data_IF_090498794793
#
_entry.id   IF_090498794793
#
_cell.length_a   1.000
_cell.length_b   1.000
_cell.length_c   1.000
_cell.angle_alpha   90.00
_cell.angle_beta   90.00
_cell.angle_gamma   90.00
#
_symmetry.space_group_name_H-M   'P 1'
#
loop_
_entity.id
_entity.type
_entity.pdbx_description
1 polymer ?
#
# COMPACT_ATOMS: atom_id res chain seq x y z
N UNK A 1 0.63 1.33 6.19
CA UNK A 1 1.01 3.05 7.65
C UNK A 1 1.76 2.12 8.71
N UNK A 2 1.52 0.73 9.10
CA UNK A 2 2.93 0.67 10.24
C UNK A 2 4.37 0.90 9.65
N UNK A 3 4.87 0.31 8.45
CA UNK A 3 6.49 0.54 8.15
C UNK A 3 6.48 2.20 8.45
N UNK A 4 5.36 3.15 7.72
CA UNK A 4 5.60 4.53 8.21
C UNK A 4 5.71 5.04 9.33
N UNK A 5 5.11 4.74 9.89
CA UNK A 5 5.01 5.34 11.62
C UNK A 5 5.82 4.26 12.69
N UNK A 6 6.56 3.45 11.93
CA UNK A 6 7.29 2.74 12.88
C UNK A 6 8.26 3.00 14.04
N UNK A 7 8.47 4.65 13.93
CA UNK A 7 9.42 5.32 14.50
C UNK A 7 8.56 5.73 15.83
N UNK A 8 7.26 5.75 15.85
CA UNK A 8 6.30 5.96 17.31
C UNK A 8 6.14 5.04 17.84
N UNK A 9 6.33 4.56 18.96
CA UNK A 9 5.90 3.24 19.78
C UNK A 9 4.46 3.06 19.90
N UNK A 10 4.15 1.87 19.98
CA UNK A 10 2.65 1.61 19.74
C UNK A 10 1.92 2.30 21.11
N UNK A 11 2.25 2.86 22.37
CA UNK A 11 1.74 3.78 23.11
C UNK A 11 1.57 5.17 22.72
N UNK A 12 2.20 5.36 21.85
CA UNK A 12 1.79 7.06 21.16
C UNK A 12 0.93 6.79 20.12
N UNK A 13 0.62 5.43 19.82
CA UNK A 13 -0.34 5.42 18.71
C UNK A 13 -2.11 4.79 18.89
N UNK A 14 -2.75 5.39 18.63
CA UNK A 14 -4.51 5.28 18.45
C UNK A 14 -4.88 5.06 16.97
N UNK A 15 -5.35 3.95 16.46
CA UNK A 15 -6.39 3.36 15.65
C UNK A 15 -7.69 2.84 14.94
N UNK A 16 -8.34 4.00 14.84
CA UNK A 16 -9.97 3.71 14.71
C UNK A 16 -9.56 2.47 13.10
N UNK A 17 -10.34 1.70 12.73
CA UNK A 17 -10.50 1.29 11.43
C UNK A 17 -11.54 0.25 11.46
N UNK A 18 -12.44 0.28 9.83
CA UNK A 18 -13.25 -0.54 9.96
C UNK A 18 -13.51 -1.93 9.19
N UNK A 19 -12.04 -2.54 9.13
CA UNK A 19 -11.82 -4.14 8.56
C UNK A 19 -12.11 -5.33 8.88
N UNK A 20 -13.26 -6.21 8.46
CA UNK A 20 -13.38 -7.36 9.30
C UNK A 20 -12.04 -7.93 9.99
N UNK A 21 -11.12 -7.92 9.48
CA UNK A 21 -9.87 -8.36 9.55
C UNK A 21 -9.31 -7.89 11.05
N UNK A 22 -8.94 -8.44 11.80
CA UNK A 22 -8.11 -8.06 13.22
C UNK A 22 -7.15 -6.76 12.72
N UNK A 23 -6.48 -5.62 13.51
CA UNK A 23 -5.23 -4.76 13.23
C UNK A 23 -4.26 -5.98 13.61
N UNK A 24 -2.92 -5.46 13.61
CA UNK A 24 -1.58 -5.71 13.37
C UNK A 24 -1.28 -5.08 15.25
N UNK A 25 -1.74 -5.80 16.09
CA UNK A 25 -1.79 -5.28 17.53
C UNK A 25 -0.43 -5.00 17.93
N UNK A 26 0.78 -5.06 17.12
CA UNK A 26 2.21 -4.22 17.52
C UNK A 26 2.11 -3.06 16.67
N UNK A 27 1.30 -2.59 15.93
CA UNK A 27 0.81 -1.70 15.26
C UNK A 27 0.77 -0.09 16.38
N UNK A 28 -0.19 -0.40 17.33
CA UNK A 28 -0.92 0.77 17.99
C UNK A 28 -1.39 0.26 19.63
N UNK A 29 -2.13 0.80 20.45
CA UNK A 29 -1.60 0.34 21.69
C UNK A 29 -3.89 0.27 21.74
N UNK A 30 -4.41 1.47 21.47
CA UNK A 30 -5.42 1.59 21.55
C UNK A 30 -6.49 1.65 20.11
N UNK A 31 -7.44 0.86 19.94
CA UNK A 31 -8.07 0.73 18.73
C UNK A 31 -9.64 0.80 18.91
N UNK A 32 -10.42 1.40 17.84
CA UNK A 32 -11.69 1.59 18.27
C UNK A 32 -12.31 1.08 16.37
N UNK A 33 -13.00 0.14 16.60
CA UNK A 33 -13.43 -1.06 15.57
C UNK A 33 -14.92 -0.66 15.16
N UNK A 34 -15.04 -0.25 13.71
CA UNK A 34 -16.86 -0.29 13.57
C UNK A 34 -16.46 -1.05 12.18
N UNK A 35 -17.09 -2.34 12.05
CA UNK A 35 -17.23 -2.64 10.61
C UNK A 35 -18.63 -2.25 9.98
N UNK A 36 -18.75 -2.77 8.65
CA UNK A 36 -20.34 -2.68 7.75
C UNK A 36 -20.97 -3.30 8.35
N UNK A 37 -20.76 -4.42 8.81
CA UNK A 37 -21.46 -5.26 9.38
C UNK A 37 -22.71 -4.90 11.29
N UNK A 38 -21.39 -4.58 11.77
CA UNK A 38 -21.30 -3.45 12.80
C UNK A 38 -22.22 -2.29 12.73
N UNK A 39 -22.23 -1.09 11.63
CA UNK A 39 -22.78 -0.56 11.25
C UNK A 39 -24.02 -0.81 10.73
N UNK A 40 -24.58 -2.08 10.51
CA UNK A 40 -26.06 -2.73 9.99
C UNK A 40 -26.65 -2.83 11.30
N UNK A 41 -26.06 -3.52 12.11
CA UNK A 41 -27.02 -4.37 13.18
C UNK A 41 -27.03 -3.50 14.30
N UNK A 42 -26.43 -1.76 13.86
CA UNK A 42 -26.71 -0.54 14.98
C UNK A 42 -28.07 -0.18 14.67
N UNK A 43 -29.01 -0.90 13.66
CA UNK A 43 -30.38 -0.31 13.52
C UNK A 43 -31.43 -1.18 14.26
N UNK A 44 -30.64 -2.22 15.02
CA UNK A 44 -31.57 -3.24 15.60
C UNK A 44 -30.75 -3.14 17.30
N UNK A 45 -30.63 -2.56 17.38
CA UNK A 45 -29.74 -1.91 18.84
C UNK A 45 -28.94 -2.83 19.13
N UNK A 46 -27.65 -3.79 18.75
CA UNK A 46 -27.37 -4.39 18.51
C UNK A 46 -25.84 -3.62 19.04
N UNK A 47 -24.81 -4.11 20.01
CA UNK A 47 -23.26 -3.64 20.25
C UNK A 47 -22.81 -3.42 18.66
N UNK A 48 -22.36 -2.28 18.61
CA UNK A 48 -22.27 -1.41 17.31
C UNK A 48 -20.74 -1.36 17.43
N UNK A 49 -19.84 -0.70 18.06
CA UNK A 49 -18.66 -0.69 18.43
C UNK A 49 -17.95 -1.45 19.34
N UNK A 50 -16.37 -1.67 19.01
CA UNK A 50 -15.44 -2.57 19.88
C UNK A 50 -13.88 -1.44 20.18
N UNK A 51 -13.90 -1.14 21.20
CA UNK A 51 -13.17 -0.18 22.07
C UNK A 51 -12.30 -1.07 22.80
N UNK A 52 -10.49 -1.36 22.37
CA UNK A 52 -10.06 -2.07 23.22
C UNK A 52 -8.76 -1.86 22.88
N UNK A 53 -7.98 -2.07 24.32
CA UNK A 53 -6.38 -1.94 24.12
C UNK A 53 -5.84 -3.26 23.36
N UNK A 54 -4.67 -3.66 23.17
CA UNK A 54 -4.12 -4.35 22.24
C UNK A 54 -3.23 -5.48 23.30
N UNK A 55 -3.19 -5.41 24.69
CA UNK A 55 -2.77 -6.14 25.68
C UNK A 55 -4.53 -6.62 26.68
N UNK A 56 -5.76 -6.36 25.62
CA UNK A 56 -7.06 -6.64 26.70
C UNK A 56 -7.21 -8.23 26.26
N UNK A 57 -7.90 -8.56 26.77
CA UNK A 57 -8.88 -9.93 26.72
C UNK A 57 -10.04 -9.69 25.69
N UNK A 58 -10.51 -8.44 25.34
CA UNK A 58 -11.16 -7.95 24.71
C UNK A 58 -9.92 -7.72 23.16
N UNK A 59 -9.04 -7.80 22.95
CA UNK A 59 -8.49 -8.13 21.70
C UNK A 59 -8.57 -9.39 21.44
N UNK A 60 -8.07 -10.38 22.24
CA UNK A 60 -8.18 -12.13 22.18
C UNK A 60 -9.70 -12.29 21.70
N UNK A 61 -10.50 -11.63 22.05
CA UNK A 61 -11.84 -11.77 21.74
C UNK A 61 -12.20 -11.47 20.15
N UNK A 62 -11.76 -10.02 20.01
CA UNK A 62 -11.62 -9.67 18.34
C UNK A 62 -10.63 -11.00 17.44
N UNK A 63 -9.67 -11.14 18.05
CA UNK A 63 -8.87 -12.27 17.53
C UNK A 63 -10.00 -13.60 17.11
N UNK A 64 -10.23 -13.94 18.04
CA UNK A 64 -10.88 -15.77 18.15
C UNK A 64 -12.39 -14.92 17.09
N UNK A 65 -12.98 -14.13 17.34
CA UNK A 65 -14.43 -13.57 16.36
C UNK A 65 -13.83 -13.67 14.99
N UNK A 66 -12.64 -13.29 14.83
CA UNK A 66 -12.10 -13.09 13.57
C UNK A 66 -11.81 -14.03 12.93
N UNK A 67 -11.13 -15.42 13.73
CA UNK A 67 -11.03 -16.52 13.24
C UNK A 67 -12.40 -17.05 12.96
N UNK A 68 -13.10 -17.35 14.19
CA UNK A 68 -14.68 -17.89 13.71
C UNK A 68 -15.45 -16.94 12.38
N UNK A 69 -15.37 -16.30 12.18
CA UNK A 69 -15.76 -15.28 11.09
C UNK A 69 -15.18 -15.71 9.92
N UNK A 70 -13.74 -15.60 9.91
CA UNK A 70 -13.07 -16.02 8.67
C UNK A 70 -12.79 -17.83 8.86
N UNK A 71 -13.01 -18.19 9.70
CA UNK A 71 -13.18 -20.18 9.90
C UNK A 71 -14.59 -20.19 8.98
N UNK A 72 -15.48 -19.71 9.16
CA UNK A 72 -16.69 -20.29 8.18
C UNK A 72 -16.33 -20.44 6.85
N UNK A 73 -16.31 -21.42 6.27
CA UNK A 73 -16.28 -21.60 5.20
C UNK A 73 -17.72 -20.96 4.27
N UNK A 74 -18.97 -20.97 4.97
CA UNK A 74 -20.11 -19.71 4.21
C UNK A 74 -19.55 -18.54 4.06
N UNK A 75 -18.85 -17.87 4.91
CA UNK A 75 -17.88 -16.48 4.91
C UNK A 75 -17.17 -16.22 3.49
N UNK A 76 -16.77 -17.49 3.19
CA UNK A 76 -15.13 -17.69 2.24
C UNK A 76 -16.14 -17.90 0.47
N UNK A 77 -17.37 -18.26 0.87
CA UNK A 77 -18.22 -18.31 -0.29
C UNK A 77 -19.30 -17.14 -1.48
N UNK A 78 -18.55 -16.10 -1.05
CA UNK A 78 -19.27 -14.86 -1.55
C UNK A 78 -19.38 -15.28 -3.08
N UNK A 79 -21.02 -15.56 -3.76
CA UNK A 79 -20.93 -15.75 -4.87
C UNK A 79 -19.87 -15.03 -6.09
N UNK A 80 -19.36 -15.79 -7.08
CA UNK A 80 -18.75 -15.10 -8.37
C UNK A 80 -19.62 -13.43 -9.01
N UNK A 81 -20.79 -13.71 -8.83
CA UNK A 81 -21.47 -12.77 -9.17
C UNK A 81 -21.84 -11.78 -8.05
N UNK A 82 -21.33 -12.03 -6.72
CA UNK A 82 -21.34 -10.69 -5.79
C UNK A 82 -19.93 -10.03 -5.89
N UNK A 83 -18.73 -10.79 -6.48
CA UNK A 83 -17.42 -10.12 -6.61
C UNK A 83 -17.65 -9.64 -7.70
N UNK A 84 -18.08 -9.60 -8.85
CA UNK A 84 -18.76 -8.51 -9.49
C UNK A 84 -19.50 -7.32 -9.17
N UNK A 85 -19.77 -7.76 -8.15
CA UNK A 85 -20.68 -6.05 -7.66
C UNK A 85 -19.68 -5.58 -6.92
N UNK A 86 -18.61 -5.47 -6.89
CA UNK A 86 -17.52 -4.79 -5.90
C UNK A 86 -17.64 -3.38 -7.02
N UNK A 87 -17.84 -3.15 -7.97
CA UNK A 87 -17.84 -2.05 -9.15
C UNK A 87 -19.26 -1.42 -9.28
N UNK A 88 -20.45 -1.87 -8.52
CA UNK A 88 -21.66 -1.25 -8.34
C UNK A 88 -22.47 -0.41 -7.50
N UNK A 89 -21.86 0.78 -8.27
CA UNK A 89 -22.35 1.97 -7.57
C UNK A 89 -22.88 2.87 -6.72
N UNK A 90 -24.20 2.14 -7.31
CA UNK A 90 -25.37 1.99 -6.63
C UNK A 90 -25.23 1.48 -5.30
N UNK A 91 -24.40 -0.07 -5.28
CA UNK A 91 -23.96 -0.24 -3.58
C UNK A 91 -23.18 0.59 -2.92
N UNK A 92 -22.08 0.95 -3.79
CA UNK A 92 -21.23 1.83 -2.96
C UNK A 92 -22.40 3.28 -2.30
N UNK A 93 -23.06 3.61 -3.11
CA UNK A 93 -23.99 4.96 -2.65
C UNK A 93 -24.39 4.70 -1.74
N UNK A 94 -25.18 3.53 -1.58
CA UNK A 94 -26.52 3.14 -0.28
C UNK A 94 -25.01 2.48 0.85
N UNK A 95 -24.48 2.11 0.80
CA UNK A 95 -23.29 1.92 1.69
C UNK A 95 -22.73 3.11 2.46
N UNK A 96 -22.51 4.29 1.81
CA UNK A 96 -22.25 5.76 2.16
C UNK A 96 -22.92 5.96 2.14
N UNK A 97 -24.99 6.01 2.25
CA UNK A 97 -25.60 6.60 2.90
C UNK A 97 -25.88 5.96 4.12
N UNK A 98 -25.61 4.40 4.45
CA UNK A 98 -25.78 3.75 5.33
C UNK A 98 -25.14 4.57 6.66
N UNK A 99 -23.95 4.51 6.40
CA UNK A 99 -22.56 5.25 7.31
C UNK A 99 -23.26 6.07 7.88
N UNK A 100 -23.76 7.03 7.34
CA UNK A 100 -24.46 8.74 7.59
C UNK A 100 -25.48 8.46 8.38
N UNK A 101 -26.65 8.00 8.26
CA UNK A 101 -27.70 7.73 9.26
C UNK A 101 -27.68 6.86 9.80
N UNK A 102 -26.35 5.57 10.14
CA UNK A 102 -26.84 4.70 11.28
C UNK A 102 -26.03 5.27 12.60
N UNK A 103 -26.85 4.92 13.45
CA UNK A 103 -26.48 4.87 15.27
C UNK A 103 -25.61 4.39 15.36
N UNK A 104 -24.11 4.06 14.78
CA UNK A 104 -23.55 3.22 14.82
C UNK A 104 -22.37 3.61 16.41
N UNK A 105 -22.91 4.80 17.10
CA UNK A 105 -21.91 5.23 18.45
C UNK A 105 -21.18 6.58 17.97
N UNK A 106 -21.52 7.47 17.21
CA UNK A 106 -20.81 8.54 16.72
C UNK A 106 -20.16 9.29 17.72
N UNK A 107 -21.20 9.39 18.86
CA UNK A 107 -20.69 9.82 20.52
C UNK A 107 -19.65 9.34 21.24
N UNK A 108 -19.42 7.69 21.36
CA UNK A 108 -18.42 6.85 21.55
C UNK A 108 -17.07 6.92 21.41
N UNK A 109 -17.37 7.43 19.55
CA UNK A 109 -15.98 8.24 18.93
C UNK A 109 -15.40 9.13 19.64
N UNK A 110 -16.48 10.14 19.50
CA UNK A 110 -15.98 11.23 20.15
C UNK A 110 -15.43 11.32 21.87
N UNK A 111 -16.24 10.78 22.54
CA UNK A 111 -15.45 10.27 23.73
C UNK A 111 -14.46 9.65 23.96
N UNK A 112 -13.77 8.33 22.96
CA UNK A 112 -12.69 7.44 22.57
C UNK A 112 -11.75 8.85 22.42
N UNK A 113 -11.81 9.71 21.36
CA UNK A 113 -11.07 10.55 20.78
C UNK A 113 -10.35 11.80 21.74
N UNK A 114 -11.54 12.05 23.16
CA UNK A 114 -11.11 13.29 24.03
C UNK A 114 -10.49 12.28 25.15
N UNK A 115 -10.43 10.98 25.00
CA UNK A 115 -9.80 10.13 26.78
C UNK A 115 -7.93 10.04 25.63
N UNK A 116 -8.19 9.57 24.12
CA UNK A 116 -6.58 9.62 23.74
C UNK A 116 -6.15 11.17 23.51
N UNK A 117 -7.06 12.16 23.68
CA UNK A 117 -6.48 13.40 23.08
C UNK A 117 -5.37 13.38 21.96
N UNK A 118 -5.52 13.41 20.86
CA UNK A 118 -4.13 13.33 19.91
C UNK A 118 -3.58 14.16 19.66
N UNK A 119 -2.50 14.11 19.58
CA UNK A 119 -1.74 15.69 18.86
C UNK A 119 -1.50 15.71 17.81
N UNK A 120 -2.03 14.43 16.68
CA UNK A 120 -2.23 14.75 15.64
C UNK A 120 -2.80 14.06 14.60
N UNK A 121 -3.89 14.48 13.74
CA UNK A 121 -4.45 13.02 12.86
C UNK A 121 -3.69 12.54 11.87
N UNK A 122 -3.66 11.13 11.40
CA UNK A 122 -3.23 10.92 10.51
C UNK A 122 -4.00 10.23 9.65
N UNK A 123 -4.20 10.44 8.51
CA UNK A 123 -5.57 10.07 7.77
C UNK A 123 -4.81 9.57 6.39
N UNK A 124 -4.78 7.75 5.97
CA UNK A 124 -4.52 7.48 5.01
C UNK A 124 -6.03 7.37 3.87
N UNK A 125 -5.43 8.49 2.87
CA UNK A 125 -6.79 8.28 2.13
C UNK A 125 -7.10 7.32 1.35
N UNK A 126 -8.42 6.61 1.70
CA UNK A 126 -9.44 5.87 0.98
C UNK A 126 -10.05 6.55 -0.39
N UNK A 127 -11.11 5.36 -0.72
CA UNK A 127 -12.53 5.89 -1.34
C UNK A 127 -13.60 6.18 -0.97
N UNK A 128 -13.55 5.85 0.29
CA UNK A 128 -14.76 6.26 0.85
C UNK A 128 -15.43 7.68 1.10
N UNK A 129 -16.76 8.00 1.36
CA UNK A 129 -16.84 9.67 0.93
C UNK A 129 -17.03 9.78 3.31
N UNK A 130 -17.95 8.76 3.38
CA UNK A 130 -18.13 9.03 5.07
C UNK A 130 -16.79 8.75 5.88
N UNK A 131 -15.47 8.08 5.21
CA UNK A 131 -14.31 8.48 5.95
C UNK A 131 -13.52 9.46 6.21
N UNK A 132 -13.96 10.81 4.64
CA UNK A 132 -13.25 12.13 4.87
C UNK A 132 -14.30 12.97 5.00
N UNK A 133 -15.71 12.54 5.39
CA UNK A 133 -16.58 13.40 6.65
C UNK A 133 -16.06 12.96 7.78
N UNK A 134 -15.81 11.98 8.25
CA UNK A 134 -15.74 11.76 9.69
C UNK A 134 -14.42 12.28 10.14
N UNK A 135 -12.89 12.27 9.08
CA UNK A 135 -11.93 12.90 9.20
C UNK A 135 -12.02 14.20 9.19
N UNK A 136 -13.19 14.85 8.53
CA UNK A 136 -13.07 16.49 8.90
C UNK A 136 -13.99 16.85 10.02
N UNK A 137 -15.17 15.95 10.30
CA UNK A 137 -15.61 16.58 11.60
C UNK A 137 -14.61 16.12 12.72
N UNK A 138 -13.74 15.55 13.03
CA UNK A 138 -12.91 14.89 14.07
C UNK A 138 -11.97 16.10 14.21
N UNK A 139 -11.35 16.50 12.69
CA UNK A 139 -10.29 17.54 12.43
C UNK A 139 -10.72 18.76 13.40
N UNK A 140 -12.68 19.35 12.78
CA UNK A 140 -12.91 20.46 13.46
C UNK A 140 -13.43 20.05 15.23
N UNK A 141 -13.25 19.04 15.30
CA UNK A 141 -14.02 18.94 16.89
C UNK A 141 -12.51 18.78 17.82
N UNK A 142 -11.43 18.69 17.18
CA UNK A 142 -10.07 18.12 17.96
C UNK A 142 -9.15 19.66 17.47
N UNK A 143 -9.07 20.46 16.65
CA UNK A 143 -8.44 21.67 16.21
C UNK A 143 -7.07 21.44 16.01
N UNK A 144 -6.41 19.71 16.03
CA UNK A 144 -5.26 18.98 15.43
C UNK A 144 -5.10 18.98 13.92
N UNK A 145 -4.01 19.09 14.06
CA UNK A 145 -3.00 19.61 12.53
C UNK A 145 -3.68 17.74 12.14
N UNK A 146 -3.91 18.03 10.72
CA UNK A 146 -4.08 16.95 9.94
C UNK A 146 -3.07 16.50 8.59
N UNK A 147 -2.58 15.08 8.94
CA UNK A 147 -1.89 14.56 7.86
C UNK A 147 -2.09 13.60 6.78
N UNK A 148 -2.17 13.95 5.60
CA UNK A 148 -2.48 13.01 4.91
C UNK A 148 -1.80 12.44 4.37
N UNK A 149 -2.23 10.87 4.08
CA UNK A 149 -1.47 9.56 3.22
C UNK A 149 -2.04 9.53 1.90
N UNK A 150 -1.33 10.07 0.73
CA UNK A 150 -1.68 9.27 -0.55
C UNK A 150 -1.34 8.29 -0.92
N UNK A 151 -1.13 6.99 -0.90
CA UNK A 151 -0.85 5.86 -1.53
C UNK A 151 -1.11 5.52 -2.55
N UNK A 152 -2.37 5.95 -3.48
CA UNK A 152 -3.17 5.37 -4.10
C UNK A 152 -3.80 6.94 -5.43
N UNK A 153 -4.33 6.86 -6.09
CA UNK A 153 -4.79 7.93 -7.36
C UNK A 153 -5.99 7.76 -7.11
N UNK A 154 -6.95 7.78 -6.14
CA UNK A 154 -8.14 7.27 -5.72
C UNK A 154 -9.22 8.83 -5.90
N UNK A 155 -8.04 10.28 -5.58
CA UNK A 155 -8.89 11.57 -5.82
C UNK A 155 -8.49 11.84 -7.20
N UNK A 156 -7.56 11.58 -8.18
CA UNK A 156 -7.25 12.25 -9.34
C UNK A 156 -7.58 11.72 -10.32
N UNK A 157 -8.47 10.46 -10.45
CA UNK A 157 -9.75 9.68 -11.21
C UNK A 157 -10.13 11.05 -12.01
N UNK A 158 -9.98 10.68 -13.55
CA UNK A 158 -10.55 11.99 -14.45
C UNK A 158 -12.16 11.50 -14.81
N UNK A 159 -13.01 12.06 -13.93
CA UNK A 159 -14.23 12.24 -13.76
C UNK A 159 -15.01 12.35 -15.28
N UNK A 160 -14.52 12.74 -16.03
CA UNK A 160 -15.19 13.27 -17.61
C UNK A 160 -15.09 11.78 -18.47
N UNK A 161 -14.53 10.77 -17.89
CA UNK A 161 -14.80 9.39 -18.60
C UNK A 161 -15.59 8.45 -18.23
N UNK A 162 -15.99 9.31 -17.29
CA UNK A 162 -17.14 8.51 -16.40
C UNK A 162 -18.67 8.49 -16.03
N UNK A 163 -19.38 8.20 -15.83
CA UNK A 163 -20.59 8.11 -16.43
C UNK A 163 -21.89 7.57 -15.23
N UNK A 164 -23.16 8.41 -15.42
CA UNK A 164 -24.00 8.08 -14.07
C UNK A 164 -23.70 8.37 -12.78
N UNK A 165 -23.56 7.11 -11.99
CA UNK A 165 -23.49 7.19 -10.46
C UNK A 165 -21.91 7.07 -10.03
N UNK A 166 -21.30 6.60 -11.27
CA UNK A 166 -20.28 6.53 -10.52
C UNK A 166 -19.17 7.61 -11.10
N UNK A 167 -19.93 8.66 -12.15
CA UNK A 167 -19.29 9.83 -11.94
C UNK A 167 -19.26 10.52 -10.84
N UNK A 168 -20.84 10.69 -10.12
CA UNK A 168 -21.62 11.30 -9.14
C UNK A 168 -20.38 10.85 -7.73
N UNK A 169 -20.29 9.37 -7.90
CA UNK A 169 -19.21 8.99 -6.71
C UNK A 169 -18.05 9.76 -6.55
N UNK A 170 -16.92 9.95 -7.52
CA UNK A 170 -16.00 10.43 -7.66
C UNK A 170 -16.02 11.90 -7.62
N UNK A 171 -16.65 12.42 -8.44
CA UNK A 171 -17.06 14.09 -8.10
C UNK A 171 -17.26 14.28 -6.66
N UNK A 172 -18.11 13.42 -5.86
CA UNK A 172 -18.43 13.77 -4.31
C UNK A 172 -16.99 13.42 -3.79
N UNK A 173 -16.25 12.20 -3.73
CA UNK A 173 -15.08 12.00 -3.28
C UNK A 173 -13.83 13.29 -3.67
N UNK A 174 -13.96 13.86 -4.49
CA UNK A 174 -13.40 15.10 -5.15
C UNK A 174 -13.58 16.35 -4.25
N UNK A 175 -14.44 16.22 -4.20
CA UNK A 175 -15.12 17.76 -3.36
C UNK A 175 -14.75 17.45 -1.99
N UNK A 176 -14.80 16.09 -0.99
CA UNK A 176 -14.57 16.23 0.34
C UNK A 176 -13.24 16.27 0.16
N UNK A 177 -12.27 15.38 -0.31
CA UNK A 177 -10.51 15.72 -0.92
C UNK A 177 -10.12 16.95 -0.63
N UNK A 178 -10.97 17.86 -1.55
CA UNK A 178 -10.74 19.70 -1.63
C UNK A 178 -10.67 20.18 -0.40
N UNK A 179 -11.69 19.83 0.85
CA UNK A 179 -11.67 20.20 2.16
C UNK A 179 -10.49 19.45 2.57
N UNK A 180 -10.21 18.51 2.59
CA UNK A 180 -9.05 17.51 3.18
C UNK A 180 -7.86 18.27 3.00
N UNK A 181 -7.44 18.62 1.79
CA UNK A 181 -6.11 19.03 1.13
C UNK A 181 -5.90 20.52 1.76
N UNK A 182 -7.36 21.44 2.28
CA UNK A 182 -7.36 22.70 2.64
C UNK A 182 -6.90 22.83 4.51
N UNK A 183 -7.16 21.72 5.14
CA UNK A 183 -7.10 21.69 6.50
C UNK A 183 -5.31 20.19 6.88
N UNK A 184 -4.97 19.85 5.69
CA UNK A 184 -4.03 19.71 5.92
C UNK A 184 -2.46 20.00 6.11
N UNK A 185 -2.10 19.86 6.87
CA UNK A 185 -0.41 20.67 7.28
C UNK A 185 0.69 19.61 6.94
N UNK A 186 0.30 18.50 6.40
CA UNK A 186 2.02 17.99 5.55
C UNK A 186 0.99 16.56 5.11
N UNK A 187 1.29 16.57 3.79
CA UNK A 187 0.89 15.72 2.49
C UNK A 187 1.47 14.82 2.33
N UNK A 188 1.44 13.10 2.48
CA UNK A 188 2.70 12.35 2.08
C UNK A 188 1.95 11.58 1.09
N UNK A 189 3.26 11.19 0.15
CA UNK A 189 2.81 10.27 -1.28
C UNK A 189 3.79 9.44 -1.52
N UNK A 190 3.82 8.36 -1.55
CA UNK A 190 4.63 6.88 -1.89
C UNK A 190 5.40 7.20 -3.05
N UNK A 191 4.62 8.31 -3.73
CA UNK A 191 6.08 8.44 -5.50
C UNK A 191 5.85 9.95 -5.45
N UNK A 192 6.82 10.06 -6.60
CA UNK A 192 7.00 11.77 -7.00
C UNK A 192 5.86 12.16 -8.32
N UNK A 193 5.83 10.41 -9.00
CA UNK A 193 4.50 11.17 -10.30
C UNK A 193 2.90 10.93 -9.51
N UNK A 194 2.57 10.30 -8.47
CA UNK A 194 1.51 10.96 -7.45
C UNK A 194 2.06 11.95 -7.17
N UNK A 195 2.79 12.44 -6.23
CA UNK A 195 2.81 14.07 -5.62
C UNK A 195 2.75 14.83 -6.75
N UNK A 196 3.24 14.55 -7.98
CA UNK A 196 2.99 15.90 -9.20
C UNK A 196 1.49 15.58 -9.69
N UNK A 197 0.98 14.44 -9.72
CA UNK A 197 -0.40 14.55 -10.20
C UNK A 197 -1.41 15.46 -9.25
N UNK A 198 -1.48 14.98 -8.09
CA UNK A 198 -2.03 15.51 -6.87
C UNK A 198 -1.61 17.14 -6.89
N UNK A 199 -0.66 17.68 -6.99
CA UNK A 199 -0.52 19.12 -6.35
C UNK A 199 -0.93 19.57 -7.88
N UNK A 200 -0.84 19.08 -8.91
CA UNK A 200 -1.17 19.90 -10.40
C UNK A 200 -3.17 19.94 -10.23
N UNK A 201 -3.71 18.82 -9.58
CA UNK A 201 -5.25 18.89 -9.36
C UNK A 201 -5.51 19.45 -8.16
N UNK A 202 -4.81 20.00 -7.14
CA UNK A 202 -5.10 20.68 -5.92
C UNK A 202 -4.45 21.51 -5.33
N UNK A 203 -4.54 22.05 -4.35
CA UNK A 203 -4.35 23.16 -3.86
C UNK A 203 -4.21 22.66 -2.31
N UNK A 204 -2.98 22.99 -2.00
CA UNK A 204 -2.43 22.12 -0.49
C UNK A 204 -1.88 23.70 0.55
N UNK A 205 -2.12 23.78 2.02
CA UNK A 205 -1.43 24.55 2.26
C UNK A 205 -0.58 24.31 2.57
N UNK A 206 -0.66 23.30 3.35
CA UNK A 206 0.74 22.16 4.30
C UNK A 206 1.74 22.39 3.31
N UNK A 207 3.01 21.41 3.92
CA UNK A 207 4.13 20.90 3.45
C UNK A 207 3.58 19.86 2.32
N UNK A 208 4.49 18.97 1.68
CA UNK A 208 4.43 17.71 1.17
C UNK A 208 5.70 17.52 0.48
N UNK A 209 5.54 16.07 0.86
CA UNK A 209 6.68 15.03 1.09
C UNK A 209 6.52 13.84 0.68
N UNK A 210 7.61 13.15 -0.32
CA UNK A 210 7.65 12.05 -0.73
C UNK A 210 8.11 10.89 0.47
N UNK A 211 7.22 10.08 0.73
CA UNK A 211 8.03 8.96 1.33
C UNK A 211 7.52 7.74 0.52
N UNK A 212 8.57 6.92 0.12
CA UNK A 212 8.63 6.12 -0.72
C UNK A 212 8.11 4.45 0.22
N UNK A 213 7.64 3.82 -0.54
CA UNK A 213 7.28 2.52 0.53
C UNK A 213 8.28 1.86 0.86
N UNK A 214 8.61 1.37 1.98
CA UNK A 214 9.94 0.84 2.74
C UNK A 214 9.81 -0.42 3.61
N UNK A 215 10.57 -0.97 3.73
CA UNK A 215 10.76 -2.23 3.92
C UNK A 215 12.32 -2.34 5.29
N UNK A 216 12.29 -3.60 6.45
CA UNK A 216 13.06 -3.50 7.38
C UNK A 216 14.26 -3.75 6.38
N UNK A 217 15.46 -3.38 6.90
CA UNK A 217 17.17 -3.48 5.44
C UNK A 217 17.83 -4.54 6.41
N UNK A 218 18.00 -5.36 5.74
CA UNK A 218 18.82 -6.58 5.93
C UNK A 218 19.83 -6.75 4.77
N UNK A 219 20.93 -6.07 5.25
CA UNK A 219 21.92 -5.76 4.52
C UNK A 219 23.02 -6.97 4.37
N UNK A 220 22.56 -8.13 4.18
CA UNK A 220 23.85 -9.00 4.35
C UNK A 220 23.93 -8.74 2.99
N UNK A 221 25.65 -8.99 2.73
CA UNK A 221 26.66 -9.05 1.86
C UNK A 221 26.41 -9.92 0.50
N UNK A 222 25.97 -9.54 -0.21
CA UNK A 222 25.74 -10.04 -1.73
C UNK A 222 26.97 -11.03 -2.00
N UNK A 223 26.81 -12.13 -2.02
CA UNK A 223 27.79 -13.51 -3.08
C UNK A 223 26.57 -14.37 -4.07
N UNK A 224 26.96 -13.82 -5.11
CA UNK A 224 26.14 -14.90 -5.98
C UNK A 224 26.65 -16.33 -5.79
N UNK A 225 25.74 -16.81 -6.05
CA UNK A 225 25.46 -18.36 -6.30
C UNK A 225 26.23 -18.71 -7.29
N UNK A 226 26.33 -20.28 -7.61
CA UNK A 226 26.92 -21.15 -8.26
C UNK A 226 26.16 -21.45 -9.26
N UNK A 227 25.16 -21.64 -9.19
CA UNK A 227 23.39 -21.44 -9.83
C UNK A 227 23.03 -20.66 -9.57
N UNK A 228 22.96 -19.84 -10.70
CA UNK A 228 22.03 -18.32 -10.83
C UNK A 228 20.58 -19.15 -10.14
N UNK A 229 20.01 -18.22 -9.38
CA UNK A 229 18.79 -18.13 -8.45
C UNK A 229 17.83 -16.85 -8.93
N UNK A 230 16.85 -16.70 -9.65
CA UNK A 230 16.22 -15.56 -10.31
C UNK A 230 14.69 -15.93 -9.62
N UNK A 231 14.62 -15.03 -8.89
CA UNK A 231 12.86 -14.98 -7.92
C UNK A 231 11.51 -13.89 -8.22
N UNK A 232 10.85 -14.59 -8.22
CA UNK A 232 9.57 -13.45 -8.47
C UNK A 232 9.00 -13.81 -7.07
N UNK A 233 8.33 -13.02 -6.32
CA UNK A 233 7.67 -13.06 -5.50
C UNK A 233 6.24 -12.02 -5.06
N UNK A 234 5.44 -12.00 -4.55
CA UNK A 234 3.69 -11.53 -4.49
C UNK A 234 3.09 -11.65 -5.18
N UNK A 235 2.35 -10.75 -5.06
CA UNK A 235 0.81 -11.16 -6.35
C UNK A 235 0.48 -11.23 -7.65
N UNK A 236 0.49 -12.34 -8.55
CA UNK A 236 0.33 -12.44 -10.02
C UNK A 236 -0.86 -12.20 -10.89
N UNK A 237 -1.96 -11.00 -10.48
CA UNK A 237 -3.42 -10.11 -10.26
C UNK A 237 -2.72 -9.27 -11.00
N UNK A 238 -3.51 -8.95 -11.67
CA UNK A 238 -3.66 -7.86 -13.08
C UNK A 238 -2.43 -8.09 -13.99
N UNK A 239 -2.95 -8.57 -14.47
CA UNK A 239 -2.07 -9.62 -15.91
C UNK A 239 -0.54 -9.49 -15.73
N UNK A 240 -0.09 -9.52 -14.51
CA UNK A 240 2.15 -10.05 -14.39
C UNK A 240 1.86 -11.37 -14.95
N UNK A 241 0.80 -12.54 -14.87
CA UNK A 241 1.20 -13.87 -15.02
C UNK A 241 1.76 -13.65 -16.89
N UNK A 242 1.17 -12.88 -17.18
CA UNK A 242 1.74 -13.00 -19.19
C UNK A 242 2.75 -12.11 -19.16
N UNK A 243 3.17 -11.29 -18.47
CA UNK A 243 4.45 -10.69 -18.00
C UNK A 243 5.77 -11.94 -18.32
N UNK A 244 5.46 -11.91 -16.64
CA UNK A 244 6.63 -13.23 -16.30
C UNK A 244 6.61 -14.83 -17.45
N UNK A 245 5.86 -15.01 -18.13
CA UNK A 245 5.60 -16.27 -19.09
C UNK A 245 6.51 -15.36 -19.76
N UNK A 246 6.06 -14.69 -20.75
CA UNK A 246 7.12 -13.52 -21.53
C UNK A 246 8.53 -13.74 -20.92
N UNK A 247 8.94 -13.50 -19.80
CA UNK A 247 9.82 -13.42 -18.86
C UNK A 247 10.84 -14.59 -18.95
N UNK A 248 10.02 -15.28 -18.81
CA UNK A 248 10.72 -16.84 -18.60
C UNK A 248 10.89 -17.65 -20.08
N UNK A 249 10.37 -17.53 -21.25
CA UNK A 249 10.49 -17.85 -22.75
C UNK A 249 11.78 -16.73 -22.99
N UNK A 250 11.77 -15.70 -22.81
CA UNK A 250 12.99 -15.13 -23.23
C UNK A 250 14.22 -15.46 -21.99
N UNK A 251 13.98 -16.00 -21.07
CA UNK A 251 15.05 -16.74 -20.20
C UNK A 251 15.66 -17.87 -20.89
N UNK A 252 14.86 -18.72 -21.36
CA UNK A 252 15.12 -20.45 -21.69
C UNK A 252 15.93 -20.32 -23.08
N UNK A 253 15.58 -18.79 -23.96
CA UNK A 253 15.99 -18.69 -24.79
C UNK A 253 17.93 -18.05 -24.60
N UNK A 254 17.95 -17.71 -23.91
CA UNK A 254 19.13 -17.12 -22.95
C UNK A 254 19.94 -17.79 -22.51
N UNK A 255 19.69 -18.89 -21.45
CA UNK A 255 20.20 -20.10 -20.61
C UNK A 255 19.06 -20.87 -20.39
N UNK A 256 19.04 -21.89 -21.05
CA UNK A 256 18.20 -23.14 -20.83
C UNK A 256 18.08 -23.95 -19.49
N UNK A 257 19.12 -23.65 -19.20
CA UNK A 257 19.52 -24.55 -17.62
C UNK A 257 19.02 -23.59 -16.27
N UNK A 258 18.60 -22.57 -16.75
CA UNK A 258 18.04 -21.35 -15.60
C UNK A 258 16.17 -21.90 -15.73
N UNK A 259 15.75 -21.64 -14.57
CA UNK A 259 14.14 -21.42 -14.18
C UNK A 259 14.04 -19.90 -13.53
N UNK A 260 12.82 -19.70 -13.33
CA UNK A 260 12.06 -18.59 -12.29
C UNK A 260 11.32 -19.11 -11.14
N UNK A 261 11.85 -19.24 -9.92
CA UNK A 261 11.19 -19.69 -9.03
C UNK A 261 10.05 -18.65 -8.73
N UNK A 262 9.16 -18.93 -8.51
CA UNK A 262 7.95 -18.01 -8.04
C UNK A 262 7.17 -18.16 -6.59
N UNK A 263 6.68 -17.41 -6.39
CA UNK A 263 6.30 -17.25 -4.97
C UNK A 263 5.28 -16.06 -4.90
N UNK A 264 3.69 -16.71 -4.37
CA UNK A 264 2.74 -15.53 -4.29
C UNK A 264 1.46 -16.26 -4.76
N UNK A 265 0.34 -15.96 -4.81
CA UNK A 265 -1.09 -15.78 -5.07
C UNK A 265 -1.40 -15.58 -6.50
N UNK A 266 -1.62 -16.97 -7.53
CA UNK A 266 -1.86 -16.71 -8.54
C UNK A 266 -3.85 -16.68 -8.91
N UNK A 267 -4.22 -15.67 -9.64
CA UNK A 267 -5.41 -15.69 -10.21
C UNK A 267 -6.34 -17.57 -10.33
N UNK A 268 -7.28 -17.70 -9.91
CA UNK A 268 -7.85 -19.06 -10.74
C UNK A 268 -7.70 -18.80 -11.98
N UNK A 269 -7.24 -20.25 -12.54
CA UNK A 269 -6.76 -20.06 -14.23
C UNK A 269 -5.80 -19.92 -14.72
N UNK A 270 -4.69 -19.19 -14.21
CA UNK A 270 -3.25 -18.90 -13.93
C UNK A 270 -2.57 -19.76 -13.91
N UNK A 271 -2.69 -20.71 -12.32
CA UNK A 271 -2.08 -21.57 -12.39
C UNK A 271 -1.96 -22.24 -12.95
N UNK A 272 -2.17 -22.94 -14.04
CA UNK A 272 -2.34 -23.99 -14.70
C UNK A 272 -1.19 -23.23 -15.52
N UNK A 273 -1.35 -22.30 -16.34
CA UNK A 273 -0.68 -21.76 -17.51
C UNK A 273 0.77 -21.87 -16.72
N UNK A 274 1.32 -21.10 -15.57
CA UNK A 274 2.59 -21.01 -15.33
C UNK A 274 2.99 -22.54 -14.54
N UNK A 275 2.48 -23.61 -14.08
CA UNK A 275 3.08 -24.56 -13.94
C UNK A 275 3.53 -25.63 -14.79
N UNK A 276 2.77 -25.19 -16.09
CA UNK A 276 2.54 -25.56 -17.34
C UNK A 276 4.13 -25.51 -18.03
N UNK A 277 4.49 -24.10 -17.38
CA UNK A 277 5.77 -23.56 -18.32
C UNK A 277 7.03 -24.29 -17.86
N UNK A 278 7.80 -24.89 -18.40
CA UNK A 278 9.45 -25.33 -18.56
C UNK A 278 10.23 -24.73 -17.31
N UNK A 279 10.16 -22.79 -17.86
CA UNK A 279 11.36 -22.28 -17.49
C UNK A 279 10.65 -21.78 -16.04
N UNK A 280 9.89 -21.97 -15.28
CA UNK A 280 8.79 -21.58 -14.24
C UNK A 280 8.73 -22.89 -13.35
N UNK A 281 9.36 -22.38 -11.84
CA UNK A 281 9.05 -23.48 -10.89
C UNK A 281 8.00 -22.70 -9.85
N UNK A 282 6.56 -22.80 -9.73
CA UNK A 282 5.65 -22.52 -8.98
C UNK A 282 5.51 -23.12 -7.36
N UNK A 283 5.72 -21.95 -6.29
CA UNK A 283 6.01 -22.83 -4.76
C UNK A 283 4.62 -22.32 -4.15
N UNK A 284 3.97 -21.53 -4.93
CA UNK A 284 2.40 -20.87 -4.21
C UNK A 284 3.33 -19.98 -3.10
N UNK A 285 2.22 -19.96 -1.98
CA UNK A 285 2.14 -18.69 -1.31
C UNK A 285 3.24 -19.14 -0.07
N UNK A 286 4.17 -18.55 0.96
CA UNK A 286 4.94 -18.60 1.84
C UNK A 286 4.86 -17.39 3.06
N UNK A 287 5.32 -17.80 4.30
CA UNK A 287 4.92 -17.38 5.11
C UNK A 287 6.11 -16.06 4.76
N UNK A 288 6.14 -14.53 5.73
CA UNK A 288 7.06 -13.20 5.15
C UNK A 288 8.52 -13.75 5.77
N UNK A 289 8.81 -14.96 6.98
CA UNK A 289 10.16 -15.50 7.32
C UNK A 289 10.70 -15.85 6.06
N UNK A 290 9.75 -16.98 5.44
CA UNK A 290 10.61 -17.83 4.30
C UNK A 290 10.66 -17.34 2.92
N UNK A 291 10.06 -15.95 2.89
CA UNK A 291 10.41 -15.32 1.97
C UNK A 291 11.60 -14.07 1.88
N UNK A 292 11.30 -13.74 3.36
CA UNK A 292 13.21 -13.16 3.54
C UNK A 292 14.20 -14.01 3.24
N UNK A 293 13.96 -15.31 3.90
CA UNK A 293 15.24 -16.15 3.57
C UNK A 293 15.47 -16.56 1.62
N UNK A 294 14.48 -16.19 1.18
CA UNK A 294 14.16 -16.86 -0.31
C UNK A 294 14.74 -15.50 -1.02
N UNK A 295 14.57 -14.19 -0.58
CA UNK A 295 14.49 -13.10 -1.21
C UNK A 295 16.71 -12.98 -0.78
N UNK A 296 17.05 -13.79 0.56
CA UNK A 296 18.09 -13.16 0.60
C UNK A 296 18.91 -14.21 -0.12
N UNK A 297 18.55 -15.33 -0.38
CA UNK A 297 19.40 -16.63 -1.38
C UNK A 297 19.48 -15.90 -2.75
N UNK A 298 18.16 -15.17 -3.24
CA UNK A 298 18.71 -14.78 -4.51
C UNK A 298 19.51 -14.44 -5.01
N UNK A 299 20.03 -14.14 -6.54
CA UNK A 299 20.75 -13.49 -7.58
C UNK A 299 20.08 -12.17 -8.07
N UNK A 300 19.11 -12.43 -8.60
CA UNK A 300 18.23 -11.70 -9.51
C UNK A 300 16.78 -11.94 -8.53
N UNK A 301 16.15 -10.56 -8.45
CA UNK A 301 14.99 -10.55 -8.05
C UNK A 301 14.11 -9.69 -9.18
N UNK A 302 13.20 -10.35 -9.68
CA UNK A 302 12.32 -9.60 -10.54
C UNK A 302 10.91 -8.89 -10.34
N UNK A 303 10.43 -7.86 -11.04
CA UNK A 303 9.38 -7.17 -10.83
C UNK A 303 8.58 -6.96 -11.87
N UNK A 304 7.79 -7.56 -12.63
CA UNK A 304 7.07 -7.35 -13.59
C UNK A 304 5.49 -7.22 -13.24
N UNK A 305 4.98 -5.92 -14.32
CA UNK A 305 3.80 -5.09 -14.67
C UNK A 305 3.29 -5.90 -16.17
N UNK A 306 2.11 -5.88 -15.97
CA UNK A 306 1.49 -6.19 -17.40
C UNK A 306 1.47 -4.94 -18.23
N UNK A 307 1.68 -5.63 -19.49
CA UNK A 307 1.41 -4.17 -20.69
C UNK A 307 0.75 -4.37 -21.62
N UNK A 308 -0.47 -5.24 -20.85
CA UNK A 308 -2.11 -5.06 -21.61
C UNK A 308 -2.87 -3.92 -20.88
N UNK A 309 -3.34 -2.69 -22.23
CA UNK A 309 -3.80 -1.64 -21.78
C UNK A 309 -4.89 -1.62 -21.01
N UNK A 310 -5.52 -2.47 -20.44
CA UNK A 310 -7.07 -3.04 -19.39
C UNK A 310 -6.29 -3.15 -18.72
N UNK A 311 -5.36 -2.68 -17.88
CA UNK A 311 -4.69 -2.77 -16.46
C UNK A 311 -3.58 -1.61 -16.80
N UNK A 312 -3.33 -0.79 -17.58
CA UNK A 312 -2.05 0.23 -17.43
C UNK A 312 -2.78 1.30 -16.53
N UNK A 313 -4.05 1.71 -16.71
CA UNK A 313 -4.77 2.78 -15.84
C UNK A 313 -4.41 2.81 -14.40
N UNK A 314 -4.95 1.21 -13.88
CA UNK A 314 -4.74 0.78 -12.09
C UNK A 314 -2.96 0.86 -11.93
N UNK A 315 -2.20 0.45 -12.91
CA UNK A 315 -0.65 0.26 -12.89
C UNK A 315 0.17 1.77 -12.41
N UNK A 316 -0.56 2.64 -13.88
CA UNK A 316 0.15 3.89 -13.45
C UNK A 316 0.89 4.72 -12.73
N UNK A 317 0.09 4.83 -11.73
CA UNK A 317 0.33 5.78 -10.23
C UNK A 317 0.66 4.65 -9.02
N UNK A 318 0.77 3.22 -8.99
CA UNK A 318 0.87 2.48 -8.42
C UNK A 318 2.09 2.17 -7.80
N UNK A 319 2.81 2.63 -6.73
CA UNK A 319 4.34 1.94 -6.76
C UNK A 319 4.28 0.69 -5.59
N UNK A 320 5.09 -0.41 -6.15
CA UNK A 320 4.92 -1.78 -5.25
C UNK A 320 5.87 -1.57 -4.48
N UNK A 321 5.22 -2.35 -3.72
CA UNK A 321 6.05 -2.53 -2.23
C UNK A 321 7.24 -3.80 -2.92
N UNK A 322 7.37 -4.09 -3.34
CA UNK A 322 8.77 -5.09 -3.48
C UNK A 322 9.60 -4.35 -3.64
N UNK A 323 9.35 -3.38 -4.88
CA UNK A 323 10.68 -2.65 -4.87
C UNK A 323 11.33 -1.95 -3.93
N UNK A 324 11.06 -1.84 -2.51
CA UNK A 324 11.50 -1.46 -1.09
C UNK A 324 12.11 -3.37 -0.53
N UNK A 325 11.00 -4.16 -1.10
CA UNK A 325 12.10 -4.84 -0.36
C UNK A 325 13.34 -5.43 -0.82
N UNK A 326 13.27 -5.50 -2.37
CA UNK A 326 14.38 -6.28 -3.34
C UNK A 326 15.46 -5.14 -2.84
N UNK A 327 15.27 -3.53 -2.44
CA UNK A 327 16.29 -2.89 -2.25
C UNK A 327 16.94 -2.70 -1.37
N UNK A 328 15.95 -2.93 -0.24
CA UNK A 328 16.62 -3.42 1.61
C UNK A 328 17.33 -4.88 1.29
N UNK A 329 16.98 -5.61 0.23
CA UNK A 329 17.57 -7.02 0.78
C UNK A 329 19.17 -6.66 -0.23
N UNK A 330 19.30 -5.59 -0.43
CA UNK A 330 20.53 -5.70 -1.28
C UNK A 330 20.85 -6.38 -2.36
N UNK A 331 19.49 -6.83 -3.22
CA UNK A 331 19.62 -7.50 -4.25
C UNK A 331 19.73 -6.96 -6.04
N UNK A 332 20.02 -7.87 -7.24
CA UNK A 332 20.05 -7.09 -8.47
C UNK A 332 17.87 -7.19 -8.99
N UNK A 333 17.97 -6.12 -8.97
CA UNK A 333 16.28 -5.81 -9.69
C UNK A 333 16.31 -6.62 -11.36
N UNK A 334 15.95 -7.08 -11.96
CA UNK A 334 15.00 -7.12 -12.86
C UNK A 334 14.10 -6.30 -13.10
N UNK A 335 14.11 -5.48 -13.96
CA UNK A 335 12.40 -4.83 -14.06
C UNK A 335 11.70 -5.33 -15.69
N UNK A 336 10.58 -5.58 -15.91
CA UNK A 336 10.15 -5.78 -17.12
C UNK A 336 8.50 -4.97 -17.04
N UNK A 337 8.29 -3.89 -17.35
CA UNK A 337 7.37 -3.11 -17.23
C UNK A 337 6.95 -1.84 -17.55
N UNK A 338 5.71 -1.59 -18.30
CA UNK A 338 5.71 -0.45 -18.72
C UNK A 338 6.17 1.08 -18.47
N UNK A 339 6.65 1.86 -19.49
CA UNK A 339 7.55 2.96 -19.28
C UNK A 339 6.89 4.28 -18.41
N UNK A 340 5.18 3.77 -18.62
CA UNK A 340 4.81 4.81 -17.83
C UNK A 340 3.94 4.79 -16.54
N UNK A 341 4.88 3.93 -15.97
CA UNK A 341 3.95 3.23 -14.11
C UNK A 341 5.15 4.02 -13.62
N UNK A 342 4.70 4.86 -12.43
CA UNK A 342 5.05 4.96 -11.25
C UNK A 342 6.17 4.46 -10.99
N UNK A 343 5.86 3.27 -11.16
CA UNK A 343 7.46 1.99 -10.34
C UNK A 343 8.85 1.66 -11.68
N UNK A 344 8.30 2.32 -13.10
CA UNK A 344 9.09 2.37 -13.95
C UNK A 344 10.05 3.32 -13.69
N UNK A 345 9.59 4.54 -13.90
CA UNK A 345 9.94 5.54 -13.97
C UNK A 345 10.95 5.88 -12.68
N UNK A 346 10.40 5.56 -11.81
CA UNK A 346 11.59 5.43 -10.75
C UNK A 346 12.30 4.66 -11.01
N UNK A 347 12.45 4.03 -11.18
CA UNK A 347 13.52 2.74 -11.54
C UNK A 347 14.73 3.27 -12.59
N UNK A 348 14.00 3.59 -13.81
CA UNK A 348 14.86 4.33 -14.62
C UNK A 348 15.63 5.28 -14.20
N UNK A 349 14.99 7.02 -13.27
CA UNK A 349 15.42 8.27 -12.89
C UNK A 349 16.41 7.54 -12.01
N UNK A 350 16.53 6.44 -11.48
CA UNK A 350 17.48 6.40 -10.27
C UNK A 350 18.66 5.19 -10.45
N UNK A 351 18.29 5.05 -11.74
CA UNK A 351 19.36 3.90 -12.37
C UNK A 351 19.50 2.38 -11.56
N UNK A 352 18.74 2.14 -10.53
CA UNK A 352 18.63 1.11 -9.35
C UNK A 352 18.46 -0.21 -9.87
N UNK A 353 17.70 -0.54 -11.18
CA UNK A 353 17.39 -1.72 -11.54
C UNK A 353 17.81 -1.60 -13.24
N UNK A 354 18.17 -2.45 -13.69
CA UNK A 354 17.89 -3.15 -14.72
C UNK A 354 16.60 -2.90 -15.51
N UNK A 355 16.20 -2.54 -16.54
CA UNK A 355 14.64 -2.44 -17.08
C UNK A 355 14.14 -2.23 -18.06
N UNK A 356 13.38 -3.51 -18.42
CA UNK A 356 13.40 -3.40 -19.82
C UNK A 356 11.52 -2.54 -20.05
N UNK A 357 11.36 -1.45 -20.48
CA UNK A 357 10.47 -0.44 -20.65
C UNK A 357 9.38 -1.20 -21.95
N UNK A 358 9.71 -1.57 -22.83
CA UNK A 358 9.26 -2.34 -23.68
C UNK A 358 9.16 -3.81 -24.05
N UNK A 359 8.51 -4.65 -24.15
CA UNK A 359 8.66 -5.72 -24.96
C UNK A 359 10.12 -6.47 -25.65
N UNK A 360 10.37 -5.58 -27.08
CA UNK A 360 12.05 -5.73 -27.71
C UNK A 360 13.19 -5.46 -27.20
N UNK A 361 12.73 -4.75 -25.51
CA UNK A 361 13.87 -4.67 -24.62
C UNK A 361 14.26 -5.74 -23.83
N UNK A 362 13.40 -6.82 -23.51
CA UNK A 362 13.10 -8.07 -22.77
C UNK A 362 14.47 -8.56 -23.21
N UNK A 363 14.35 -9.23 -23.50
CA UNK A 363 15.86 -10.73 -24.03
C UNK A 363 17.04 -9.96 -24.26
N UNK A 364 17.53 -8.55 -23.99
CA UNK A 364 18.80 -7.54 -24.23
C UNK A 364 18.78 -7.42 -22.47
N UNK A 365 17.93 -7.31 -22.05
CA UNK A 365 18.25 -6.28 -20.78
C UNK A 365 18.28 -7.69 -19.22
N UNK A 366 17.80 -9.05 -20.06
CA UNK A 366 17.78 -9.95 -19.62
C UNK A 366 19.24 -10.76 -19.72
N UNK A 367 19.73 -10.98 -20.88
CA UNK A 367 20.58 -11.17 -21.36
C UNK A 367 22.14 -10.39 -20.53
N UNK A 368 21.78 -9.15 -20.40
CA UNK A 368 22.99 -8.58 -19.87
C UNK A 368 23.37 -8.93 -18.13
N UNK A 369 21.97 -8.94 -17.70
CA UNK A 369 21.99 -9.07 -16.09
C UNK A 369 22.26 -10.79 -15.50
N UNK A 370 22.23 -11.47 -17.15
CA UNK A 370 22.20 -13.21 -16.59
C UNK A 370 23.78 -13.33 -17.30
N UNK A 371 24.30 -13.04 -18.78
CA UNK A 371 25.64 -13.46 -18.22
C UNK A 371 26.83 -12.07 -18.32
N UNK A 372 26.59 -11.64 -16.96
CA UNK A 372 27.45 -10.86 -15.82
C UNK A 372 27.06 -10.54 -14.84
N UNK A 373 28.11 -11.27 -14.05
CA UNK A 373 28.07 -11.13 -12.88
C UNK A 373 28.55 -9.82 -11.87
N UNK A 374 29.46 -9.18 -12.15
CA UNK A 374 29.79 -7.55 -12.28
C UNK A 374 29.12 -6.72 -12.08
N UNK A 375 28.01 -6.71 -13.31
CA UNK A 375 26.84 -6.01 -13.66
C UNK A 375 25.61 -6.09 -12.22
N UNK A 376 25.27 -7.64 -11.94
CA UNK A 376 24.73 -7.98 -11.14
C UNK A 376 24.88 -7.68 -9.31
N UNK A 377 26.43 -7.42 -10.08
CA UNK A 377 26.81 -6.48 -8.19
C UNK A 377 26.72 -5.23 -7.97
N UNK A 378 26.72 -4.78 -9.31
CA UNK A 378 26.87 -3.22 -8.85
C UNK A 378 25.62 -2.64 -8.91
N UNK A 379 24.50 -3.14 -9.61
CA UNK A 379 23.11 -3.00 -9.44
C UNK A 379 22.69 -4.10 -7.81
N UNK A 380 23.32 -4.62 -7.19
CA UNK A 380 22.82 -4.81 -6.21
C UNK A 380 23.43 -3.62 -5.20
N UNK A 381 24.57 -3.29 -5.26
CA UNK A 381 25.12 -2.05 -4.80
C UNK A 381 24.76 -1.14 -4.75
N UNK A 382 23.98 -0.33 -5.92
CA UNK A 382 22.89 0.55 -6.02
C UNK A 382 21.90 0.30 -5.71
N UNK A 383 20.89 -0.71 -5.37
CA UNK A 383 20.11 -1.18 -5.14
C UNK A 383 19.78 -0.37 -3.48
N UNK A 384 21.23 -0.84 -3.05
CA UNK A 384 21.43 -1.11 -0.87
C UNK A 384 21.67 0.30 -0.93
N UNK A 385 22.34 1.00 -1.41
CA UNK A 385 22.59 2.71 -1.06
C UNK A 385 21.14 3.28 -1.30
N UNK A 386 20.83 3.28 -2.64
CA UNK A 386 19.67 3.56 -2.22
C UNK A 386 18.34 3.25 -1.39
N UNK A 387 18.11 2.15 -1.03
CA UNK A 387 17.39 1.45 0.27
C UNK A 387 17.69 2.47 1.14
N UNK A 388 18.84 2.69 1.65
CA UNK A 388 19.91 3.23 2.82
C UNK A 388 19.22 4.65 3.03
N UNK A 389 19.01 5.35 1.65
CA UNK A 389 18.27 7.13 1.74
C UNK A 389 17.15 6.85 1.17
N UNK A 390 16.10 5.86 0.82
CA UNK A 390 14.65 5.92 0.47
C UNK A 390 13.78 5.03 1.06
N UNK A 391 14.34 4.00 1.41
CA UNK A 391 13.17 2.70 1.52
C UNK A 391 13.75 2.20 2.81
N UNK A 392 14.60 2.58 3.57
CA UNK A 392 14.66 1.78 5.08
C UNK A 392 13.49 2.00 5.98
N UNK A 393 13.09 1.65 6.51
CA UNK A 393 11.76 1.61 6.92
C UNK A 393 12.32 2.19 8.90
N UNK A 394 13.17 2.49 9.42
CA UNK A 394 13.73 2.65 10.43
C UNK A 394 14.13 4.43 9.75
N UNK A 395 14.57 4.82 8.48
CA UNK A 395 14.95 5.95 8.19
C UNK A 395 13.77 7.04 7.92
N UNK A 396 12.90 6.11 7.05
CA UNK A 396 11.72 6.50 6.35
C UNK A 396 10.50 7.45 7.18
N UNK A 397 10.72 6.18 8.38
CA UNK A 397 9.58 6.44 9.16
C UNK A 397 10.13 7.80 10.34
N UNK A 398 11.53 7.96 10.60
CA UNK A 398 12.41 8.81 11.49
C UNK A 398 12.04 10.40 10.30
N UNK A 399 12.18 10.17 9.40
CA UNK A 399 11.76 11.29 8.46
C UNK A 399 10.61 12.15 8.69
N UNK A 400 9.58 11.17 8.80
CA UNK A 400 8.22 11.52 8.63
C UNK A 400 7.95 12.12 10.34
N UNK A 401 8.17 11.36 11.33
CA UNK A 401 8.18 12.17 12.75
C UNK A 401 8.81 12.97 12.54
N UNK A 402 10.08 12.86 12.27
CA UNK A 402 10.87 15.02 12.51
C UNK A 402 9.80 15.36 11.90
N UNK A 403 9.41 15.54 10.60
CA UNK A 403 8.36 16.72 10.13
C UNK A 403 6.96 16.90 10.81
N UNK A 404 6.41 15.80 11.17
CA UNK A 404 5.26 15.81 12.51
C UNK A 404 5.92 16.30 13.07
N UNK A 405 6.97 16.39 14.25
CA UNK A 405 7.49 17.25 14.95
C UNK A 405 7.46 18.82 14.64
N UNK A 406 8.28 19.42 13.11
CA UNK A 406 8.26 20.34 13.05
C UNK A 406 6.93 20.98 12.91
N UNK A 407 5.89 20.90 12.30
CA UNK A 407 4.29 21.08 12.42
C UNK A 407 3.74 21.20 14.04
N UNK A 408 3.82 20.39 14.70
CA UNK A 408 3.75 20.48 15.89
C UNK A 408 4.29 21.77 16.73
N UNK A 409 5.40 22.16 16.61
CA UNK A 409 6.62 23.05 17.13
C UNK A 409 5.87 24.51 16.70
N UNK A 410 5.17 24.47 15.27
CA UNK A 410 4.71 25.31 14.19
C UNK A 410 3.63 25.87 15.01
N UNK A 411 2.77 24.96 15.23
CA UNK A 411 0.87 25.31 15.60
C UNK A 411 1.06 25.85 17.16
N UNK A 412 1.98 25.32 17.76
CA UNK A 412 2.46 25.79 19.85
C UNK A 412 2.62 27.25 19.44
N UNK A 413 3.96 27.36 18.51
CA UNK A 413 4.12 29.04 18.74
C UNK A 413 2.99 29.92 17.78
N UNK A 414 2.34 29.51 17.04
CA UNK A 414 1.11 30.21 16.34
C UNK A 414 0.51 30.59 17.34
N UNK A 415 -0.01 29.42 18.22
CA UNK A 415 -1.32 29.47 19.23
C UNK A 415 -0.65 30.58 20.25
N UNK A 416 0.83 31.02 21.07
CA UNK A 416 1.28 31.57 21.54
C UNK A 416 0.95 33.27 21.26
N UNK A 417 1.48 33.42 19.72
CA UNK A 417 1.49 34.69 19.37
C UNK A 417 -0.14 35.25 18.99
N UNK A 418 -1.14 34.44 19.44
CA UNK A 418 -2.73 35.30 19.19
C UNK A 418 -3.26 35.28 20.74
N UNK A 419 -2.17 34.71 21.74
CA UNK A 419 -2.71 35.08 23.51
C UNK A 419 -2.03 35.81 23.67
N UNK A 420 -0.90 36.82 23.05
CA UNK A 420 -0.33 37.67 23.43
C UNK A 420 -0.59 39.05 22.92
N UNK A 421 -1.71 39.21 22.01
CA UNK A 421 -2.64 40.16 21.40
C UNK A 421 -3.58 40.20 21.63
#
# INVERSE_FOLDING_TARGET
MKNLLSAWSSDEKAEFYCDVQPPDFTAADNYFRVTDIQMLTAFVGKKTVHIFSANTEDAKAVKTQTTDECGNERARRIPPWLKKRKYNFGLKWLREILWIISPWGHHKLDEWIKQISPDVLVYMVGESIFMDRLVLRVCRMTQKPLVLYNGEAYRIIDCRERHGLERIYYRSCQKYYVQLAKEARLVIYNSEMLKQNYENKYVFFGESVVAYNSAESNFSEYCPNEKLKITYFGNLGVGRVDSLLQTADALTEIEPSCVIDVYGNAPDGELEKLSAHPGIIYHGFVSAEQLHEIIDASDILLHVESFDPAYIDKLKYAFSTKIAQCFCAGRCLFSYAPKGTASTQYLLSTESAVVAAAPDELKNGLALIINNKEIRTEYAKRAKRLATQKHDMASVSRQIKDQVGVILRNEANGSRNIREN
#
